data_IF_870216121349
#
_entry.id   IF_870216121349
#
_cell.length_a   1.000
_cell.length_b   1.000
_cell.length_c   1.000
_cell.angle_alpha   90.00
_cell.angle_beta   90.00
_cell.angle_gamma   90.00
#
_symmetry.space_group_name_H-M   'P 1'
#
loop_
_entity.id
_entity.type
_entity.pdbx_description
1 polymer ?
#
# COMPACT_ATOMS: atom_id res chain seq x y z
N UNK A 1 7.18 -35.30 -20.70
CA UNK A 1 7.95 -34.33 -19.62
C UNK A 1 7.45 -34.04 -18.79
N UNK A 2 6.97 -34.35 -17.87
CA UNK A 2 6.38 -33.71 -16.82
C UNK A 2 6.73 -33.04 -16.13
N UNK A 3 6.64 -32.03 -16.19
CA UNK A 3 6.77 -30.43 -15.29
C UNK A 3 6.07 -30.37 -13.48
N UNK A 4 7.84 -31.10 -13.11
CA UNK A 4 7.15 -30.88 -11.16
C UNK A 4 6.49 -30.06 -11.26
N UNK A 5 5.36 -29.97 -10.09
CA UNK A 5 4.89 -28.96 -9.95
C UNK A 5 5.95 -28.64 -8.37
N UNK A 6 6.19 -28.15 -7.95
CA UNK A 6 7.06 -27.09 -7.05
C UNK A 6 6.08 -26.93 -5.57
N UNK A 7 5.78 -27.51 -4.86
CA UNK A 7 4.45 -27.52 -4.00
C UNK A 7 4.87 -27.61 -2.36
N UNK A 8 6.67 -27.80 -2.63
CA UNK A 8 7.40 -27.30 -1.03
C UNK A 8 8.78 -26.70 -1.51
N UNK A 9 9.19 -25.57 -0.40
CA UNK A 9 10.41 -25.07 -0.65
C UNK A 9 10.43 -25.52 0.85
N UNK A 10 11.97 -26.34 0.68
CA UNK A 10 12.68 -27.07 2.12
C UNK A 10 11.57 -27.77 3.09
N UNK A 11 10.93 -28.26 2.55
CA UNK A 11 10.09 -29.43 3.16
C UNK A 11 8.75 -28.78 3.99
N UNK A 12 8.73 -27.61 3.49
CA UNK A 12 7.67 -26.88 4.24
C UNK A 12 6.55 -26.79 3.36
N UNK A 13 5.29 -26.71 3.04
CA UNK A 13 4.08 -26.33 1.97
C UNK A 13 4.48 -24.74 2.07
N UNK A 14 4.77 -24.25 0.68
CA UNK A 14 4.65 -22.73 0.08
C UNK A 14 3.04 -22.10 0.53
N UNK A 15 2.21 -22.93 1.27
CA UNK A 15 1.00 -22.06 1.70
C UNK A 15 1.68 -21.62 3.13
N UNK A 16 1.69 -20.42 3.30
CA UNK A 16 2.40 -19.33 4.56
C UNK A 16 1.61 -18.83 5.12
N UNK A 17 1.75 -18.05 6.43
CA UNK A 17 0.84 -17.21 6.84
C UNK A 17 0.36 -16.65 6.84
N UNK A 18 0.08 -15.73 5.64
CA UNK A 18 -0.85 -15.00 5.13
C UNK A 18 -1.44 -15.67 4.37
N UNK A 19 -1.86 -16.72 4.39
CA UNK A 19 -3.15 -18.02 4.51
C UNK A 19 -3.47 -17.73 5.86
N UNK A 20 -2.66 -17.88 7.23
CA UNK A 20 -3.12 -17.72 8.31
C UNK A 20 -3.70 -16.79 8.92
N UNK A 21 -3.18 -15.68 8.20
CA UNK A 21 -3.79 -14.23 8.41
C UNK A 21 -5.10 -14.37 7.85
N UNK A 22 -5.50 -15.16 6.78
CA UNK A 22 -6.90 -14.91 5.98
C UNK A 22 -7.66 -16.12 6.41
N UNK A 23 -7.17 -17.47 6.99
CA UNK A 23 -7.40 -18.44 7.64
C UNK A 23 -8.32 -18.03 8.76
N UNK A 24 -7.61 -17.37 10.39
CA UNK A 24 -8.34 -16.60 10.97
C UNK A 24 -9.52 -16.15 10.81
N UNK A 25 -9.57 -15.27 9.95
CA UNK A 25 -10.78 -14.78 9.40
C UNK A 25 -12.39 -15.64 9.40
N UNK A 26 -11.97 -16.89 9.60
CA UNK A 26 -13.54 -17.97 8.97
C UNK A 26 -13.90 -18.30 10.43
N UNK A 27 -12.79 -17.87 11.77
CA UNK A 27 -13.19 -18.22 13.42
C UNK A 27 -13.20 -16.96 13.64
N UNK A 28 -14.57 -17.31 14.24
CA UNK A 28 -14.96 -15.92 15.56
C UNK A 28 -14.30 -15.80 16.59
N UNK A 29 -13.49 -15.30 16.19
CA UNK A 29 -11.91 -14.62 17.44
C UNK A 29 -12.61 -13.36 17.99
N UNK A 30 -12.41 -13.44 19.57
CA UNK A 30 -13.39 -13.04 20.62
C UNK A 30 -12.63 -11.88 20.83
N UNK A 31 -11.64 -11.30 19.88
CA UNK A 31 -11.19 -9.39 20.39
C UNK A 31 -12.29 -8.62 19.20
N UNK A 32 -13.47 -7.93 19.98
CA UNK A 32 -14.30 -6.91 19.30
C UNK A 32 -13.28 -5.75 18.87
N UNK A 33 -12.69 -5.67 17.84
CA UNK A 33 -11.89 -4.18 17.61
C UNK A 33 -12.81 -2.88 18.38
N UNK A 34 -11.99 -2.24 19.13
CA UNK A 34 -12.63 -0.75 19.34
C UNK A 34 -13.46 -0.60 18.64
N UNK A 35 -15.00 -0.18 18.81
CA UNK A 35 -15.89 0.10 18.26
C UNK A 35 -15.37 0.91 16.97
N UNK A 36 -15.42 0.81 15.44
CA UNK A 36 -15.07 1.85 14.72
C UNK A 36 -16.43 2.50 15.05
N UNK A 37 -16.37 3.94 15.47
CA UNK A 37 -17.42 4.29 15.24
C UNK A 37 -18.59 4.54 13.89
N UNK A 38 -19.44 4.22 13.67
CA UNK A 38 -20.50 4.08 12.66
C UNK A 38 -19.93 5.40 11.83
N UNK A 39 -19.36 4.73 10.79
CA UNK A 39 -19.12 5.86 9.89
C UNK A 39 -20.54 5.40 8.48
N UNK A 40 -21.18 6.50 8.46
CA UNK A 40 -22.04 6.58 7.27
C UNK A 40 -21.71 7.51 6.13
N UNK A 41 -21.10 7.02 5.24
CA UNK A 41 -20.28 7.20 4.73
C UNK A 41 -21.04 8.60 3.00
N UNK A 42 -21.20 9.62 2.79
CA UNK A 42 -22.10 10.22 2.09
C UNK A 42 -22.05 9.62 0.57
N UNK A 43 -22.53 9.67 -0.61
CA UNK A 43 -22.67 9.18 -1.86
C UNK A 43 -21.49 10.22 -2.72
N UNK A 44 -20.58 9.93 -3.69
CA UNK A 44 -20.26 11.16 -4.30
C UNK A 44 -21.18 10.99 -5.69
N UNK A 45 -21.97 12.63 -6.19
CA UNK A 45 -22.74 12.17 -6.88
C UNK A 45 -21.82 12.18 -8.24
N UNK A 46 -20.33 12.69 -8.74
CA UNK A 46 -19.48 13.30 -10.10
C UNK A 46 -18.74 11.97 -10.31
N UNK A 47 -19.03 10.70 -9.96
CA UNK A 47 -17.78 9.92 -10.99
C UNK A 47 -18.90 9.13 -11.92
N UNK A 48 -18.09 8.71 -12.60
CA UNK A 48 -18.92 7.42 -13.59
C UNK A 48 -18.52 6.15 -12.71
N UNK A 49 -19.40 5.25 -12.66
CA UNK A 49 -19.21 3.87 -12.20
C UNK A 49 -18.74 4.31 -10.67
N UNK A 50 -19.10 4.53 -9.59
CA UNK A 50 -18.72 5.37 -8.36
C UNK A 50 -19.06 3.87 -7.38
N UNK A 51 -19.78 2.70 -7.86
CA UNK A 51 -19.46 1.50 -7.03
C UNK A 51 -18.61 0.63 -7.49
N UNK A 52 -17.52 1.06 -8.64
CA UNK A 52 -15.91 0.72 -8.78
C UNK A 52 -14.93 1.28 -7.90
N UNK A 53 -15.22 2.06 -6.52
CA UNK A 53 -14.51 2.46 -5.74
C UNK A 53 -14.73 2.25 -4.68
N UNK A 54 -14.11 2.50 -3.50
CA UNK A 54 -14.12 2.34 -2.20
C UNK A 54 -14.09 3.69 -1.20
N UNK A 55 -14.96 3.87 -0.68
CA UNK A 55 -14.64 4.58 0.34
C UNK A 55 -13.56 4.36 1.48
N UNK A 56 -12.60 5.18 1.68
CA UNK A 56 -11.44 5.13 2.39
C UNK A 56 -11.98 6.39 3.67
N UNK A 57 -12.01 6.33 4.18
CA UNK A 57 -12.56 7.73 5.91
C UNK A 57 -11.43 8.38 5.67
N UNK A 58 -11.56 9.20 5.54
CA UNK A 58 -10.56 10.57 5.99
C UNK A 58 -9.96 10.24 7.48
N UNK A 59 -8.03 10.11 7.86
CA UNK A 59 -7.42 10.19 8.52
C UNK A 59 -6.38 11.12 9.02
N UNK A 60 -6.05 10.89 10.14
CA UNK A 60 -4.48 12.15 10.52
C UNK A 60 -3.64 11.21 11.09
N UNK A 61 -2.39 11.34 10.63
CA UNK A 61 -1.18 10.79 11.07
C UNK A 61 0.07 11.71 11.28
N UNK A 62 0.14 11.98 12.56
CA UNK A 62 1.30 13.36 12.95
C UNK A 62 0.49 14.67 12.15
N UNK A 63 1.66 14.83 11.47
CA UNK A 63 1.38 16.12 10.61
C UNK A 63 0.77 15.80 8.65
N UNK A 64 0.60 15.07 8.89
CA UNK A 64 -0.07 14.52 7.39
C UNK A 64 -1.52 14.11 7.72
N UNK A 65 -2.79 14.65 6.97
CA UNK A 65 -3.90 13.99 6.94
C UNK A 65 -3.94 14.30 5.57
N UNK A 66 -4.97 13.56 4.91
CA UNK A 66 -6.88 12.96 3.97
C UNK A 66 -7.44 13.51 4.27
N UNK A 67 -8.52 13.18 3.57
CA UNK A 67 -10.26 13.62 3.32
C UNK A 67 -10.64 12.65 2.93
N UNK A 68 -11.49 12.19 3.34
CA UNK A 68 -12.11 10.91 2.47
C UNK A 68 -11.89 10.86 1.06
N UNK A 69 -11.45 9.55 0.51
CA UNK A 69 -10.83 9.63 -0.76
C UNK A 69 -11.80 8.05 -1.19
N UNK A 70 -11.71 7.86 -2.68
CA UNK A 70 -11.99 7.10 -3.34
C UNK A 70 -11.06 6.30 -4.27
N UNK A 71 -11.01 5.00 -3.57
CA UNK A 71 -9.81 4.18 -4.08
C UNK A 71 -10.41 3.24 -5.43
N UNK A 72 -9.90 2.83 -6.46
CA UNK A 72 -10.09 2.10 -7.20
C UNK A 72 -10.12 0.80 -6.60
N UNK A 73 -11.38 -0.28 -7.18
CA UNK A 73 -11.40 -1.67 -6.63
C UNK A 73 -10.55 -2.55 -7.33
N UNK A 74 -9.96 -2.00 -9.02
CA UNK A 74 -9.03 -2.13 -9.78
C UNK A 74 -7.57 -1.67 -9.55
N UNK A 75 -6.82 -1.95 -10.47
CA UNK A 75 -5.59 -1.90 -10.61
C UNK A 75 -5.45 -0.88 -12.42
N UNK A 76 -5.17 0.23 -12.33
CA UNK A 76 -4.63 0.76 -13.23
C UNK A 76 -3.39 1.27 -14.07
N UNK A 77 -3.16 1.66 -15.16
CA UNK A 77 -1.88 2.63 -15.73
C UNK A 77 -0.96 1.02 -15.49
N UNK A 78 -0.89 -0.18 -15.91
CA UNK A 78 -0.35 -1.11 -15.87
C UNK A 78 0.77 -0.96 -17.16
N UNK A 79 1.74 -1.18 -16.49
CA UNK A 79 3.47 -1.03 -17.66
C UNK A 79 3.65 -0.02 -17.65
N UNK A 80 3.20 1.48 -16.52
CA UNK A 80 3.90 2.83 -16.58
C UNK A 80 4.93 2.43 -15.50
N UNK A 81 6.17 2.87 -15.74
CA UNK A 81 7.19 3.47 -14.80
C UNK A 81 6.24 4.60 -13.71
N UNK A 82 7.18 4.73 -12.11
CA UNK A 82 6.14 5.48 -11.26
C UNK A 82 5.92 7.40 -11.73
N UNK A 83 7.04 7.73 -12.38
CA UNK A 83 6.59 9.03 -12.86
C UNK A 83 5.77 9.22 -13.97
N UNK A 84 5.06 8.40 -14.95
CA UNK A 84 4.78 8.16 -16.26
C UNK A 84 3.53 8.25 -15.43
N UNK A 85 3.48 7.01 -14.59
CA UNK A 85 2.08 7.00 -13.83
C UNK A 85 1.46 7.66 -12.87
N UNK A 86 2.47 8.85 -12.16
CA UNK A 86 1.84 10.66 -11.82
C UNK A 86 1.17 11.09 -12.30
N UNK A 87 1.86 11.17 -13.85
CA UNK A 87 1.53 12.15 -14.98
C UNK A 87 0.16 11.63 -15.87
N UNK A 88 -0.24 9.91 -15.70
CA UNK A 88 -1.12 9.66 -16.32
C UNK A 88 -2.38 9.85 -15.15
N UNK A 89 -2.31 9.99 -13.78
CA UNK A 89 -3.73 9.76 -12.87
C UNK A 89 -3.48 11.16 -12.71
N UNK A 90 -2.96 12.34 -12.97
CA UNK A 90 -2.63 14.11 -12.77
C UNK A 90 -3.83 14.57 -13.71
N UNK A 91 -3.76 13.64 -15.24
CA UNK A 91 -4.38 14.07 -16.47
C UNK A 91 -5.95 14.27 -15.88
N UNK A 92 -6.57 13.10 -15.04
CA UNK A 92 -7.50 12.94 -14.11
C UNK A 92 -8.04 13.50 -13.08
N UNK A 93 -7.17 14.15 -12.31
CA UNK A 93 -7.33 14.56 -10.90
C UNK A 93 -7.21 13.87 -10.18
N UNK A 94 -6.69 12.51 -10.28
CA UNK A 94 -6.13 11.33 -9.70
C UNK A 94 -4.74 11.22 -9.25
N UNK A 95 -4.61 10.20 -8.04
CA UNK A 95 -3.48 10.21 -7.40
C UNK A 95 -3.13 8.74 -7.38
N UNK A 96 -1.84 8.53 -6.47
CA UNK A 96 -1.62 7.16 -6.28
C UNK A 96 -1.58 7.41 -4.42
N UNK A 97 -2.53 6.10 -4.03
CA UNK A 97 -1.63 5.89 -2.48
C UNK A 97 -0.19 6.09 -1.48
N UNK A 98 -0.32 6.99 -1.02
CA UNK A 98 0.65 6.89 0.13
C UNK A 98 0.75 5.52 0.57
N UNK A 99 2.24 5.82 1.12
CA UNK A 99 2.30 4.05 1.85
C UNK A 99 1.26 4.11 3.26
N UNK A 100 1.19 5.70 3.45
CA UNK A 100 0.21 5.95 4.85
C UNK A 100 -1.24 5.40 4.42
N UNK A 101 -1.94 5.25 3.50
CA UNK A 101 -3.19 5.43 3.28
C UNK A 101 -3.26 4.38 2.42
N UNK A 102 -2.52 3.71 1.86
CA UNK A 102 -2.47 2.26 1.40
C UNK A 102 -2.50 1.04 2.72
N UNK A 103 -1.63 1.52 3.76
CA UNK A 103 -1.65 0.58 5.28
C UNK A 103 -3.50 0.62 5.64
N UNK A 104 -3.79 1.57 5.59
CA UNK A 104 -5.03 2.26 5.69
C UNK A 104 -6.36 1.42 5.54
N UNK A 105 -5.83 1.22 3.53
CA UNK A 105 -6.75 0.83 3.24
C UNK A 105 -7.09 -0.51 3.15
N UNK A 106 -5.56 -1.09 3.50
CA UNK A 106 -5.57 -2.35 3.92
C UNK A 106 -6.41 -2.85 5.25
N UNK A 107 -6.46 -2.11 5.61
CA UNK A 107 -6.69 -2.50 7.40
C UNK A 107 -8.79 -2.16 7.20
N UNK A 108 -8.71 -1.31 6.55
CA UNK A 108 -9.84 -1.14 5.93
C UNK A 108 -10.90 -2.68 5.23
N UNK A 109 -10.32 -2.65 4.33
CA UNK A 109 -10.52 -4.16 3.54
C UNK A 109 -10.44 -5.46 4.83
N UNK A 110 -9.35 -5.23 5.59
CA UNK A 110 -9.44 -6.44 6.05
C UNK A 110 -10.36 -6.56 7.51
N UNK A 111 -10.81 -5.35 8.05
CA UNK A 111 -12.15 -5.09 8.63
C UNK A 111 -13.45 -5.66 8.53
N UNK A 112 -13.63 -5.42 7.27
CA UNK A 112 -14.86 -5.91 6.38
C UNK A 112 -16.28 -4.78 6.38
N UNK A 113 -15.66 -3.73 6.85
CA UNK A 113 -16.60 -2.55 7.54
C UNK A 113 -16.31 -1.27 6.06
N UNK A 114 -16.31 -2.03 4.79
CA UNK A 114 -15.91 -1.08 3.14
C UNK A 114 -17.38 -0.88 2.77
N UNK A 115 -17.29 0.22 2.27
CA UNK A 115 -18.70 0.96 1.47
C UNK A 115 -18.00 1.38 0.33
N UNK A 116 -18.93 0.92 -1.15
CA UNK A 116 -18.30 1.23 -2.25
C UNK A 116 -18.65 3.08 -2.43
N UNK A 117 -18.27 3.29 -3.80
CA UNK A 117 -18.62 5.31 -3.78
C UNK A 117 -19.98 5.64 -4.20
N UNK A 118 -20.65 4.66 -3.63
CA UNK A 118 -22.43 5.32 -3.50
C UNK A 118 -22.74 4.94 -2.00
N UNK A 119 -21.45 4.66 -1.32
CA UNK A 119 -21.83 4.47 0.62
C UNK A 119 -22.82 3.37 0.60
N UNK A 120 -22.75 1.88 -0.59
CA UNK A 120 -23.61 1.08 -0.13
C UNK A 120 -22.39 -0.26 0.36
N UNK A 121 -22.16 -0.48 1.24
CA UNK A 121 -21.97 -1.84 2.08
C UNK A 121 -21.44 -2.47 0.91
N UNK A 122 -19.76 -3.14 0.86
CA UNK A 122 -19.45 -4.01 0.28
C UNK A 122 -19.63 -5.29 1.18
N UNK A 123 -19.79 -6.70 0.59
CA UNK A 123 -19.88 -7.80 1.91
C UNK A 123 -18.56 -8.33 2.13
N UNK A 124 -18.50 -8.56 3.29
CA UNK A 124 -17.13 -9.20 3.59
C UNK A 124 -16.15 -9.93 2.93
N UNK A 125 -17.37 -10.93 2.34
CA UNK A 125 -16.30 -11.95 0.92
C UNK A 125 -16.17 -11.27 0.22
N UNK A 126 -16.00 -10.35 -0.48
CA UNK A 126 -16.07 -9.02 -1.47
C UNK A 126 -15.14 -8.37 -1.07
N UNK A 127 -14.74 -7.88 0.16
CA UNK A 127 -13.73 -7.34 0.94
C UNK A 127 -12.98 -7.66 0.93
N UNK A 128 -12.78 -8.94 1.55
CA UNK A 128 -12.08 -10.11 1.29
C UNK A 128 -10.90 -10.45 -0.42
N UNK A 129 -11.78 -10.96 -0.88
CA UNK A 129 -11.18 -10.58 -2.24
C UNK A 129 -10.17 -9.65 -2.93
N UNK A 130 -11.09 -8.70 -2.57
CA UNK A 130 -9.96 -7.76 -3.07
C UNK A 130 -9.06 -7.24 -2.47
N UNK A 131 -8.76 -8.03 -0.74
CA UNK A 131 -7.93 -7.78 -0.18
C UNK A 131 -6.53 -8.92 -0.68
N UNK A 132 -7.21 -10.16 -1.00
CA UNK A 132 -6.85 -10.83 -1.43
C UNK A 132 -6.00 -10.76 -2.79
N UNK A 133 -6.69 -9.69 -3.76
CA UNK A 133 -6.04 -9.74 -5.22
C UNK A 133 -4.91 -8.92 -4.75
N UNK A 134 -4.60 -8.13 -3.45
CA UNK A 134 -3.41 -7.09 -3.36
C UNK A 134 -2.66 -8.44 -2.94
N UNK A 135 -2.57 -8.67 -1.85
CA UNK A 135 -1.91 -9.23 -0.68
C UNK A 135 -1.54 -11.09 -1.09
N UNK A 136 -2.09 -11.74 -2.09
CA UNK A 136 -2.09 -13.12 -2.41
C UNK A 136 -0.60 -13.36 -2.83
N UNK A 137 -0.29 -14.77 -2.35
CA UNK A 137 1.04 -15.23 -3.22
C UNK A 137 0.59 -16.15 -3.73
N UNK A 138 -0.10 -15.77 -5.03
CA UNK A 138 -0.19 -16.92 -6.18
C UNK A 138 0.32 -16.58 -7.69
N UNK A 139 0.48 -16.81 -8.88
CA UNK A 139 0.40 -16.10 -9.99
C UNK A 139 -1.17 -15.84 -11.11
N UNK A 140 -1.06 -15.05 -11.65
CA UNK A 140 0.03 -14.02 -12.28
C UNK A 140 0.49 -12.79 -11.35
N UNK A 141 1.75 -12.48 -11.46
CA UNK A 141 2.70 -11.52 -10.78
C UNK A 141 1.76 -10.30 -10.72
N UNK A 142 1.19 -9.41 -9.51
CA UNK A 142 0.54 -8.26 -9.48
C UNK A 142 1.17 -7.76 -8.76
N UNK A 143 1.21 -6.17 -8.91
CA UNK A 143 2.09 -5.07 -8.44
C UNK A 143 1.42 -4.03 -8.54
N UNK A 144 1.27 -3.09 -6.95
CA UNK A 144 1.09 -1.70 -7.26
C UNK A 144 1.81 -0.62 -6.62
N UNK A 145 2.26 0.43 -7.59
CA UNK A 145 3.25 1.62 -7.21
C UNK A 145 2.76 2.50 -6.19
N UNK A 146 3.33 2.80 -4.92
CA UNK A 146 2.90 4.02 -4.12
C UNK A 146 3.48 5.08 -3.70
N UNK A 147 2.82 6.25 -3.52
CA UNK A 147 3.34 7.95 -3.66
C UNK A 147 4.55 7.62 -2.48
N UNK A 148 5.67 7.26 -2.72
CA UNK A 148 6.60 7.70 -2.07
C UNK A 148 7.83 7.24 -2.44
N UNK A 149 8.74 8.96 -2.79
CA UNK A 149 10.26 8.55 -2.44
C UNK A 149 10.98 8.83 -1.91
N UNK A 150 12.07 8.11 -1.64
CA UNK A 150 13.27 8.24 -0.95
C UNK A 150 14.69 9.09 -0.94
N UNK A 151 14.85 10.10 -0.53
CA UNK A 151 16.09 11.03 -0.71
C UNK A 151 16.82 11.65 0.61
N UNK A 152 18.57 11.50 0.25
CA UNK A 152 19.06 11.45 1.36
C UNK A 152 19.49 13.38 1.40
N UNK A 153 19.15 13.91 2.49
CA UNK A 153 19.82 15.50 2.85
C UNK A 153 21.02 15.33 3.19
N UNK A 154 22.02 15.92 3.22
CA UNK A 154 23.00 16.41 4.22
C UNK A 154 22.76 17.80 4.54
N UNK A 155 23.06 17.50 5.81
CA UNK A 155 23.15 18.63 6.90
C UNK A 155 24.62 19.71 6.48
N UNK A 156 24.67 20.22 5.95
CA UNK A 156 25.81 21.44 5.93
C UNK A 156 26.88 21.53 7.07
N UNK A 157 26.18 21.20 8.09
CA UNK A 157 27.39 21.58 9.26
C UNK A 157 27.74 20.40 10.65
N UNK A 158 27.39 19.02 10.13
CA UNK A 158 27.43 18.07 10.91
C UNK A 158 28.02 16.82 9.88
N UNK A 159 28.33 16.80 8.53
CA UNK A 159 28.30 15.66 7.93
C UNK A 159 27.41 14.31 7.88
N UNK A 160 26.20 14.50 9.00
CA UNK A 160 25.46 13.35 8.86
C UNK A 160 24.31 13.59 7.62
N UNK A 161 23.99 12.28 7.27
CA UNK A 161 23.18 12.44 5.93
C UNK A 161 22.25 11.34 6.80
N UNK A 162 20.90 12.84 6.14
CA UNK A 162 19.30 12.28 7.28
C UNK A 162 18.02 11.52 5.72
N UNK A 163 17.54 10.45 6.35
CA UNK A 163 17.31 10.02 5.09
C UNK A 163 15.93 10.55 5.09
N UNK A 164 15.06 11.34 3.83
CA UNK A 164 13.77 11.95 4.04
C UNK A 164 12.83 11.19 3.15
N UNK A 165 11.78 11.00 3.36
CA UNK A 165 10.32 10.58 2.35
C UNK A 165 9.72 11.80 1.79
N UNK A 166 9.46 11.75 0.66
CA UNK A 166 8.45 12.97 -0.28
C UNK A 166 7.35 12.08 -0.49
N UNK A 167 6.53 12.16 -0.51
CA UNK A 167 4.83 11.39 -0.80
C UNK A 167 3.93 13.22 -1.18
N UNK A 168 2.73 12.75 -1.35
CA UNK A 168 1.31 13.43 -1.76
C UNK A 168 2.10 13.64 -3.15
N UNK A 169 2.55 13.48 -4.14
CA UNK A 169 3.21 13.72 -5.06
C UNK A 169 2.24 14.14 -6.00
N UNK A 170 2.08 15.43 -6.79
CA UNK A 170 1.37 16.34 -7.47
C UNK A 170 2.02 17.07 -8.89
N UNK A 171 1.50 16.91 -9.46
CA UNK A 171 1.73 17.54 -11.16
C UNK A 171 1.66 19.19 -10.92
N UNK A 172 3.38 19.93 -10.81
CA UNK A 172 2.77 21.08 -10.48
C UNK A 172 2.38 22.11 -12.11
N UNK A 173 2.35 23.50 -11.68
CA UNK A 173 2.23 24.14 -12.50
C UNK A 173 3.33 24.54 -14.16
N UNK A 174 4.41 23.69 -13.77
CA UNK A 174 5.52 23.83 -14.43
C UNK A 174 5.52 22.33 -15.38
N UNK A 175 4.50 21.51 -14.92
CA UNK A 175 4.70 19.87 -15.45
C UNK A 175 5.36 19.07 -14.83
N UNK A 176 6.42 19.33 -13.49
CA UNK A 176 7.01 18.93 -13.09
C UNK A 176 6.56 18.01 -11.88
N UNK A 177 6.67 16.76 -11.08
CA UNK A 177 5.82 15.81 -10.53
C UNK A 177 6.87 16.68 -9.05
N UNK A 178 5.81 17.25 -8.08
CA UNK A 178 6.72 17.48 -6.90
C UNK A 178 5.87 17.20 -5.60
N UNK A 179 6.77 16.76 -4.96
CA UNK A 179 6.22 16.23 -3.56
C UNK A 179 5.49 17.08 -2.80
N UNK A 180 4.31 17.00 -2.08
CA UNK A 180 3.18 17.97 -1.04
C UNK A 180 3.94 17.88 0.37
N UNK A 181 4.50 16.70 0.50
CA UNK A 181 4.96 16.80 2.38
C UNK A 181 7.09 16.27 1.78
N UNK A 182 7.46 16.46 2.16
CA UNK A 182 9.14 16.34 2.64
C UNK A 182 9.36 16.20 4.25
N UNK A 183 9.82 15.06 4.72
CA UNK A 183 9.90 15.11 5.97
C UNK A 183 11.15 14.01 6.37
N UNK A 184 12.06 13.87 7.53
CA UNK A 184 12.30 12.98 8.22
C UNK A 184 12.01 11.66 8.18
N UNK A 185 12.66 10.87 7.97
CA UNK A 185 12.37 9.33 8.01
C UNK A 185 12.56 8.95 9.76
N UNK A 186 11.50 8.82 10.91
CA UNK A 186 11.23 8.53 12.08
C UNK A 186 10.66 7.24 12.04
N UNK A 187 10.94 6.07 13.14
CA UNK A 187 10.61 5.17 13.59
C UNK A 187 10.17 4.45 12.81
N UNK A 188 11.73 4.08 12.31
CA UNK A 188 10.94 2.79 11.00
C UNK A 188 12.10 1.66 10.86
N UNK A 189 11.73 0.26 10.97
CA UNK A 189 12.59 -0.51 10.73
C UNK A 189 13.79 -0.29 9.28
N UNK A 190 14.60 0.04 9.88
CA UNK A 190 16.03 0.52 8.89
C UNK A 190 16.63 -0.54 8.08
N UNK A 191 16.19 -1.95 8.11
CA UNK A 191 16.96 -3.40 7.25
C UNK A 191 16.12 -3.53 6.47
N UNK A 192 16.21 -4.71 5.40
CA UNK A 192 15.60 -5.68 5.35
C UNK A 192 15.41 -6.68 6.11
N UNK A 193 14.06 -7.42 5.93
CA UNK A 193 13.70 -8.76 6.54
C UNK A 193 12.98 -9.72 5.53
N UNK A 194 13.73 -10.82 5.97
CA UNK A 194 13.82 -12.04 5.05
C UNK A 194 13.90 -13.26 6.28
N UNK A 195 12.47 -14.11 6.29
CA UNK A 195 11.32 -14.26 5.56
C UNK A 195 10.34 -12.71 5.49
N UNK A 196 10.27 -12.02 6.18
CA UNK A 196 9.62 -10.58 6.58
C UNK A 196 9.24 -10.40 7.97
N UNK A 197 8.27 -9.38 7.71
CA UNK A 197 7.97 -8.94 9.03
C UNK A 197 6.15 -9.48 8.99
N UNK A 198 5.20 -9.35 9.89
CA UNK A 198 4.37 -10.22 10.13
C UNK A 198 3.33 -8.70 9.77
N UNK A 199 2.37 -9.42 8.64
CA UNK A 199 1.33 -8.42 8.17
C UNK A 199 0.56 -7.46 8.78
N UNK A 200 -0.36 -8.68 10.09
CA UNK A 200 -1.05 -7.78 11.08
C UNK A 200 0.02 -6.96 11.96
N UNK A 201 0.75 -7.30 12.13
CA UNK A 201 1.39 -6.09 13.27
C UNK A 201 1.79 -4.42 12.48
N UNK A 202 2.44 -5.31 11.43
CA UNK A 202 2.45 -4.13 10.21
C UNK A 202 1.06 -3.35 10.30
N UNK A 203 0.32 -3.68 9.69
CA UNK A 203 -0.68 -2.98 9.67
C UNK A 203 -1.39 -1.87 11.10
N UNK A 204 -1.03 -2.69 12.06
CA UNK A 204 -1.67 -2.23 13.89
C UNK A 204 -0.44 -1.40 13.84
N UNK A 205 0.98 -1.64 13.96
CA UNK A 205 1.78 -0.64 14.64
C UNK A 205 3.03 0.32 13.88
N UNK A 206 2.53 0.27 12.06
CA UNK A 206 2.67 0.99 10.88
C UNK A 206 3.19 2.82 11.33
N UNK A 207 4.05 3.09 11.03
CA UNK A 207 4.29 4.60 11.85
C UNK A 207 3.89 5.65 10.82
N UNK A 208 3.71 7.05 11.05
CA UNK A 208 2.92 7.97 10.68
C UNK A 208 3.18 7.78 8.16
N UNK A 209 4.67 7.57 8.37
CA UNK A 209 4.84 7.24 6.95
C UNK A 209 4.02 6.16 6.65
N UNK A 210 3.53 5.17 7.17
CA UNK A 210 2.76 3.89 6.78
C UNK A 210 4.16 2.83 6.82
N UNK A 211 5.10 3.03 7.39
CA UNK A 211 6.39 2.23 7.29
C UNK A 211 6.29 1.07 8.34
N UNK A 212 6.64 0.21 8.92
CA UNK A 212 7.10 -0.87 9.70
C UNK A 212 7.48 -0.05 10.51
N UNK A 213 7.93 -0.30 12.26
CA UNK A 213 8.00 0.12 12.95
C UNK A 213 9.27 -0.48 13.26
N UNK A 214 10.12 -0.36 13.83
CA UNK A 214 12.19 -0.97 14.10
C UNK A 214 11.22 -2.31 15.24
N UNK A 215 9.89 -2.19 15.63
CA UNK A 215 9.86 -3.40 16.73
C UNK A 215 9.32 -4.36 15.99
N UNK A 216 8.83 -4.29 14.75
CA UNK A 216 7.62 -4.86 14.48
C UNK A 216 7.86 -6.39 14.57
N UNK A 217 6.78 -7.67 14.43
CA UNK A 217 7.38 -9.04 14.70
C UNK A 217 7.71 -9.90 13.72
N UNK A 218 8.27 -10.58 13.31
CA UNK A 218 8.44 -11.86 12.34
C UNK A 218 7.48 -11.96 11.93
N UNK A 219 7.39 -11.91 10.21
CA UNK A 219 6.19 -13.27 9.67
C UNK A 219 7.02 -13.35 8.14
N UNK A 220 6.28 -13.43 7.22
CA UNK A 220 6.05 -13.98 5.89
C UNK A 220 5.85 -12.55 4.50
N UNK A 221 5.45 -11.74 5.30
CA UNK A 221 5.61 -10.54 4.08
C UNK A 221 7.17 -9.96 4.38
N UNK A 222 7.43 -10.09 2.53
CA UNK A 222 9.19 -9.77 2.87
C UNK A 222 9.11 -8.54 3.07
N UNK A 223 10.27 -7.92 3.39
CA UNK A 223 9.98 -6.26 3.72
C UNK A 223 11.82 -6.21 2.96
N UNK A 224 11.83 -4.81 2.45
CA UNK A 224 12.79 -4.17 2.04
C UNK A 224 12.90 -2.49 2.22
N UNK A 225 14.12 -2.37 2.71
CA UNK A 225 13.60 -0.85 3.65
C UNK A 225 14.54 0.19 2.64
N UNK A 226 13.52 1.47 2.40
CA UNK A 226 14.40 2.72 1.41
C UNK A 226 15.66 2.81 1.48
N UNK A 227 15.98 2.69 0.45
CA UNK A 227 17.66 2.43 0.42
C UNK A 227 18.13 4.32 0.03
N UNK A 228 18.94 4.15 0.68
CA UNK A 228 20.01 5.75 0.56
C UNK A 228 20.47 5.78 -0.46
N UNK A 229 19.61 6.14 -1.74
CA UNK A 229 20.68 6.21 -3.24
C UNK A 229 19.58 7.76 -3.69
N UNK A 230 18.90 8.14 -3.58
CA UNK A 230 18.18 9.35 -4.01
C UNK A 230 17.05 8.86 -5.46
N UNK A 231 17.08 7.82 -5.73
CA UNK A 231 16.48 7.22 -6.96
C UNK A 231 15.71 5.58 -6.50
N UNK A 232 14.82 5.75 -5.04
CA UNK A 232 14.67 4.89 -4.99
C UNK A 232 13.14 5.20 -4.58
N UNK A 233 11.80 4.07 -4.80
CA UNK A 233 10.39 4.79 -4.83
C UNK A 233 9.62 3.40 -3.75
N UNK A 234 8.67 3.40 -3.57
CA UNK A 234 7.69 2.70 -2.76
C UNK A 234 6.70 1.75 -3.65
N UNK A 235 6.83 0.45 -3.65
CA UNK A 235 5.83 -0.12 -4.02
C UNK A 235 5.18 -1.50 -3.48
N UNK A 236 4.27 -2.08 -3.61
CA UNK A 236 3.82 -3.21 -2.90
C UNK A 236 3.65 -4.46 -4.05
N UNK A 237 4.16 -5.47 -3.88
CA UNK A 237 4.15 -6.52 -4.55
C UNK A 237 3.80 -8.17 -3.95
N UNK A 238 2.97 -8.86 -5.06
CA UNK A 238 2.80 -10.39 -4.83
C UNK A 238 3.04 -11.17 -6.13
N UNK A 239 3.07 -12.30 -6.33
CA UNK A 239 3.42 -13.16 -6.94
C UNK A 239 3.78 -14.59 -6.37
N UNK A 240 3.84 -15.31 -7.43
CA UNK A 240 3.94 -16.98 -7.24
C UNK A 240 5.04 -17.41 -6.17
N UNK A 241 5.90 -16.78 -5.21
CA UNK A 241 6.80 -17.21 -4.63
C UNK A 241 6.92 -15.95 -3.21
N UNK A 242 6.15 -14.86 -2.97
CA UNK A 242 5.99 -14.09 -1.95
C UNK A 242 5.01 -12.65 -1.88
N UNK A 243 4.88 -12.31 -1.09
CA UNK A 243 4.31 -10.52 -1.33
C UNK A 243 5.40 -9.76 -0.36
N UNK A 244 5.26 -8.83 -0.57
CA UNK A 244 6.74 -7.46 -0.59
C UNK A 244 5.93 -6.27 -0.59
N UNK A 245 6.83 -5.66 0.90
CA UNK A 245 6.15 -4.20 0.64
C UNK A 245 7.79 -4.03 0.40
N UNK A 246 8.28 -2.98 -0.55
CA UNK A 246 9.44 -3.05 -1.38
C UNK A 246 9.82 -0.95 -1.47
N UNK A 247 10.69 -0.46 -0.94
CA UNK A 247 11.14 0.79 -0.28
C UNK A 247 12.75 0.86 -1.65
N UNK A 248 13.06 -0.25 -2.76
CA UNK A 248 14.03 0.46 -3.43
C UNK A 248 14.30 0.20 -4.65
N UNK A 249 13.11 0.31 -5.27
CA UNK A 249 12.77 -0.07 -6.77
C UNK A 249 13.15 1.37 -7.21
N UNK A 250 13.49 1.21 -8.96
CA UNK A 250 14.31 2.65 -9.47
C UNK A 250 12.53 2.77 -9.74
N UNK A 251 12.85 4.45 -9.67
CA UNK A 251 11.43 4.76 -10.31
C UNK A 251 11.48 4.65 -12.16
N UNK A 252 12.32 4.29 -12.67
CA UNK A 252 12.56 4.10 -14.15
C UNK A 252 11.64 3.00 -14.61
N UNK A 253 11.68 2.02 -13.85
CA UNK A 253 11.37 0.41 -14.25
C UNK A 253 10.07 0.82 -14.36
N UNK A 254 9.30 -0.10 -15.26
CA UNK A 254 8.14 -0.43 -16.16
C UNK A 254 7.84 -1.99 -15.97
N UNK A 255 7.16 -2.22 -15.45
CA UNK A 255 6.88 -4.25 -15.63
C UNK A 255 5.10 -3.90 -15.94
N UNK A 256 4.81 -4.93 -16.65
CA UNK A 256 3.76 -5.05 -16.99
C UNK A 256 2.33 -4.90 -16.19
N UNK A 257 2.58 -5.69 -15.30
CA UNK A 257 1.91 -6.04 -13.90
C UNK A 257 1.98 -5.25 -12.98
N UNK A 258 2.98 -4.19 -12.87
CA UNK A 258 3.03 -2.77 -11.95
C UNK A 258 1.85 -2.27 -12.46
N UNK A 259 1.11 -1.61 -11.70
CA UNK A 259 0.13 -0.68 -11.89
C UNK A 259 -0.13 0.28 -10.92
N UNK A 260 -1.78 0.98 -10.64
CA UNK A 260 -2.20 1.70 -9.14
C UNK A 260 -3.39 1.25 -8.94
N UNK A 261 -3.51 1.80 -8.09
CA UNK A 261 -5.20 1.80 -7.63
C UNK A 261 -5.23 3.09 -7.64
N UNK A 262 -5.88 3.42 -8.51
CA UNK A 262 -6.22 5.20 -8.69
C UNK A 262 -7.17 5.67 -7.07
N UNK A 263 -6.73 6.69 -6.60
CA UNK A 263 -7.02 7.43 -5.80
C UNK A 263 -7.34 9.04 -5.80
N UNK A 264 -8.87 9.58 -5.20
CA UNK A 264 -8.80 10.81 -5.84
C UNK A 264 -9.92 11.22 -4.33
N UNK A 265 -9.58 12.23 -4.15
CA UNK A 265 -10.44 12.98 -3.21
C UNK A 265 -11.90 12.95 -3.26
N UNK A 266 -12.53 12.65 -2.30
CA UNK A 266 -14.19 12.74 -2.24
C UNK A 266 -14.55 14.01 -2.26
N UNK A 267 -15.22 14.34 -2.97
CA UNK A 267 -16.01 15.69 -2.96
C UNK A 267 -17.63 15.73 -2.74
#
# INVERSE_FOLDING_TARGET
MAIKNLDRFMGKPIDGALEIALGNMNSPSQASPNPVKDFSPTPSSEISNPEKYIILPGNSHGNYSYNDTLVSIERKHQGKNWPNTHIALAADGNHMLTIRQFVDFLKLLKSGSVYDGKGKRIGDKSALEILKDIIAVRNPYRAEWLDADFKITKKKFIGKEDLIINYGHRLSSAGDIAPQYSEPLEDWLDKDRKPGINFDDWLNNANKHGLPSPNVTSGDLYYFCPNRDNNSVAGFYAGSGRAYLGCYRYPSIAILALGVRVAREKK
#
